data_IF_376628438275
#
_entry.id   IF_376628438275
#
_cell.length_a   1.000
_cell.length_b   1.000
_cell.length_c   1.000
_cell.angle_alpha   90.00
_cell.angle_beta   90.00
_cell.angle_gamma   90.00
#
_symmetry.space_group_name_H-M   'P 1'
#
loop_
_entity.id
_entity.type
_entity.pdbx_description
1 polymer ?
#
# COMPACT_ATOMS: atom_id res chain seq x y z
N UNK A 1 12.72 -4.79 -10.85
CA UNK A 1 11.44 -4.25 -10.27
C UNK A 1 12.49 -3.50 -9.09
N UNK A 2 12.66 -2.28 -9.28
CA UNK A 2 13.59 -1.73 -8.19
C UNK A 2 12.56 -0.93 -6.72
N UNK A 3 12.12 -2.30 -6.25
CA UNK A 3 10.83 -1.73 -5.30
C UNK A 3 11.42 -1.11 -3.89
N UNK A 4 12.94 -1.35 -4.05
CA UNK A 4 13.61 -0.63 -2.39
C UNK A 4 13.26 0.31 -2.28
N UNK A 5 13.23 1.21 -3.42
CA UNK A 5 13.05 2.81 -2.98
C UNK A 5 11.39 3.00 -2.34
N UNK A 6 10.64 2.44 -2.55
CA UNK A 6 9.02 2.49 -2.36
C UNK A 6 8.91 2.01 -0.88
N UNK A 7 8.31 3.46 -0.39
CA UNK A 7 7.59 3.48 1.16
C UNK A 7 6.55 3.61 1.15
N UNK A 8 5.62 2.75 1.68
CA UNK A 8 4.83 2.81 2.06
C UNK A 8 3.86 3.93 3.10
N UNK A 9 4.92 4.39 3.72
CA UNK A 9 4.31 5.68 4.54
C UNK A 9 3.93 6.36 3.49
N UNK A 10 3.83 6.64 2.31
CA UNK A 10 3.90 7.34 1.07
C UNK A 10 1.96 7.52 1.14
N UNK A 11 1.55 6.41 1.16
CA UNK A 11 0.20 6.20 0.69
C UNK A 11 -0.72 5.84 2.29
N UNK A 12 0.00 5.94 3.47
CA UNK A 12 -0.63 6.54 4.40
C UNK A 12 -0.37 6.29 5.63
N UNK A 13 -0.60 7.83 6.03
CA UNK A 13 0.32 8.41 7.78
C UNK A 13 0.15 7.24 8.71
N UNK A 14 -0.27 5.94 9.03
CA UNK A 14 -0.70 5.19 10.07
C UNK A 14 0.22 3.52 9.18
N UNK A 15 0.95 3.94 8.20
CA UNK A 15 1.87 2.66 7.94
C UNK A 15 3.19 2.81 8.54
N UNK A 16 3.85 1.62 7.97
CA UNK A 16 5.54 1.36 8.73
C UNK A 16 5.84 0.37 7.41
N UNK A 17 7.45 0.65 7.51
CA UNK A 17 7.88 -0.18 6.21
C UNK A 17 8.56 -1.48 6.75
N UNK A 18 8.42 -1.33 7.67
CA UNK A 18 9.15 -2.82 9.02
C UNK A 18 8.29 -3.35 9.73
N UNK A 19 8.50 -4.76 9.89
CA UNK A 19 7.86 -5.33 10.85
C UNK A 19 8.56 -5.79 12.11
N UNK A 20 7.74 -6.79 13.33
CA UNK A 20 8.39 -6.99 14.50
C UNK A 20 8.56 -8.71 14.06
N UNK A 21 9.70 -9.42 14.25
CA UNK A 21 9.79 -10.78 14.39
C UNK A 21 8.84 -10.99 16.29
N UNK A 22 8.45 -12.16 16.54
CA UNK A 22 8.45 -13.07 17.42
C UNK A 22 8.81 -12.52 18.74
N UNK A 23 10.56 -12.67 18.31
CA UNK A 23 11.43 -12.51 19.71
C UNK A 23 11.94 -10.43 19.98
N UNK A 24 10.44 -9.74 19.06
CA UNK A 24 10.67 -8.42 19.12
C UNK A 24 11.44 -7.66 18.46
N UNK A 25 12.36 -8.46 17.39
CA UNK A 25 13.69 -7.51 16.58
C UNK A 25 12.45 -7.08 15.41
N UNK A 26 13.09 -5.56 15.29
CA UNK A 26 12.67 -5.22 14.18
C UNK A 26 13.26 -5.36 12.83
N UNK A 27 12.60 -5.80 11.43
CA UNK A 27 12.94 -6.16 10.16
C UNK A 27 12.50 -5.40 9.50
N UNK A 28 13.13 -4.26 8.41
CA UNK A 28 12.54 -3.88 6.97
C UNK A 28 11.94 -4.85 6.25
N UNK A 29 10.90 -4.01 4.99
CA UNK A 29 10.51 -5.31 4.53
C UNK A 29 11.50 -5.51 3.00
N UNK A 30 11.63 -6.82 2.94
CA UNK A 30 12.70 -6.79 1.90
C UNK A 30 11.98 -6.76 0.78
N UNK A 31 12.43 -7.01 -0.68
CA UNK A 31 11.78 -6.71 -2.03
C UNK A 31 10.86 -7.85 -2.29
N UNK A 32 10.78 -9.24 -1.64
CA UNK A 32 9.49 -10.02 -1.84
C UNK A 32 8.33 -9.45 -0.80
N UNK A 33 8.46 -8.92 0.32
CA UNK A 33 7.41 -8.30 1.55
C UNK A 33 6.92 -7.03 0.51
N UNK A 34 7.36 -6.49 -0.10
CA UNK A 34 7.25 -5.50 -0.37
C UNK A 34 6.64 -5.68 -2.01
N UNK A 35 6.37 -6.52 -2.65
CA UNK A 35 5.94 -6.96 -4.00
C UNK A 35 4.76 -7.91 -3.29
N UNK A 36 4.58 -8.70 -2.71
CA UNK A 36 3.32 -8.78 -1.76
C UNK A 36 2.55 -8.37 -1.35
N UNK A 37 2.66 -6.82 -0.64
CA UNK A 37 2.19 -5.98 -0.30
C UNK A 37 1.39 -5.20 -1.53
N UNK A 38 2.06 -4.46 -2.01
CA UNK A 38 1.59 -4.41 -3.60
C UNK A 38 0.63 -4.88 -4.44
N UNK A 39 1.28 -5.61 -4.74
CA UNK A 39 -0.30 -7.18 -5.84
C UNK A 39 -1.27 -7.25 -4.37
N UNK A 40 -1.40 -7.41 -3.23
CA UNK A 40 -2.60 -7.59 -2.32
C UNK A 40 -3.43 -6.03 -2.01
N UNK A 41 -2.42 -4.85 -2.06
CA UNK A 41 -3.66 -3.56 -2.61
C UNK A 41 -3.85 -3.22 -3.53
N UNK A 42 -3.11 -4.00 -4.81
CA UNK A 42 -3.50 -3.96 -6.38
C UNK A 42 -4.94 -4.93 -6.49
N UNK A 43 -4.66 -6.30 -5.90
CA UNK A 43 -6.16 -6.95 -6.05
C UNK A 43 -7.37 -6.31 -5.08
N UNK A 44 -6.86 -6.26 -3.59
CA UNK A 44 -8.08 -5.54 -2.76
C UNK A 44 -8.89 -4.19 -3.93
N UNK A 45 -7.63 -3.11 -4.73
CA UNK A 45 -8.12 -1.83 -5.37
C UNK A 45 -8.88 -2.43 -6.43
N UNK A 46 -8.72 -3.21 -7.50
CA UNK A 46 -9.42 -3.68 -8.60
C UNK A 46 -10.67 -4.68 -8.06
N UNK A 47 -10.75 -5.17 -6.76
CA UNK A 47 -12.23 -5.65 -6.27
C UNK A 47 -13.28 -4.76 -6.12
N UNK A 48 -12.79 -3.37 -5.05
CA UNK A 48 -13.49 -2.15 -5.16
C UNK A 48 -13.96 -1.56 -6.10
N UNK A 49 -13.24 -1.18 -7.41
CA UNK A 49 -13.21 -0.56 -8.70
C UNK A 49 -14.37 -1.30 -9.34
N UNK A 50 -15.05 -2.24 -9.00
CA UNK A 50 -16.26 -2.50 -9.25
C UNK A 50 -17.69 -1.78 -9.07
N UNK A 51 -16.95 -1.03 -8.14
CA UNK A 51 -17.94 -0.03 -7.28
C UNK A 51 -17.50 0.82 -6.74
N UNK A 52 -17.56 1.46 -7.60
CA UNK A 52 -16.30 3.24 -7.09
C UNK A 52 -16.42 4.10 -6.21
N UNK A 53 -17.26 4.13 -5.70
CA UNK A 53 -18.32 4.27 -3.82
C UNK A 53 -17.42 3.42 -2.65
N UNK A 54 -17.01 2.57 -3.18
CA UNK A 54 -16.18 1.18 -2.20
C UNK A 54 -15.01 1.95 -2.22
N UNK A 55 -14.36 2.52 -3.28
CA UNK A 55 -13.02 2.58 -3.53
C UNK A 55 -12.34 3.85 -2.20
N UNK A 56 -13.73 4.92 -2.17
CA UNK A 56 -13.48 5.74 -1.31
C UNK A 56 -13.49 5.42 0.30
N UNK A 57 -14.17 4.56 0.54
CA UNK A 57 -14.87 3.77 1.97
C UNK A 57 -13.32 4.22 2.82
N UNK A 58 -13.68 4.30 3.68
CA UNK A 58 -12.58 4.66 4.88
C UNK A 58 -13.32 3.28 6.51
N UNK A 59 -12.86 3.70 7.55
CA UNK A 59 -12.96 3.20 8.91
C UNK A 59 -12.84 4.25 9.62
N UNK A 60 -13.55 4.18 11.03
CA UNK A 60 -13.11 5.12 12.08
C UNK A 60 -12.43 4.09 13.37
N UNK A 61 -11.95 4.32 14.00
CA UNK A 61 -11.42 3.77 15.30
C UNK A 61 -10.90 4.38 16.05
N UNK A 62 -11.02 4.65 17.54
CA UNK A 62 -10.57 5.03 18.56
C UNK A 62 -10.68 6.90 18.25
N UNK A 63 -11.09 7.61 17.21
CA UNK A 63 -10.63 9.02 16.74
C UNK A 63 -9.81 9.26 15.96
N UNK A 64 -9.31 7.43 14.60
CA UNK A 64 -8.36 7.80 13.65
C UNK A 64 -9.02 7.07 12.69
N UNK A 65 -9.14 7.54 11.35
CA UNK A 65 -9.75 7.07 10.04
C UNK A 65 -8.55 6.46 9.84
N UNK A 66 -8.95 5.24 9.02
CA UNK A 66 -8.25 4.02 8.42
C UNK A 66 -8.82 3.83 7.30
N UNK A 67 -7.89 3.68 6.15
CA UNK A 67 -8.37 2.93 5.08
C UNK A 67 -8.73 1.55 5.18
N UNK A 68 -10.26 1.51 4.20
CA UNK A 68 -10.76 -0.16 3.53
C UNK A 68 -10.05 -0.84 2.64
N UNK A 69 -8.77 0.11 2.16
CA UNK A 69 -8.05 -0.86 1.16
C UNK A 69 -6.90 -1.05 1.72
N UNK A 70 -6.37 -2.28 2.36
CA UNK A 70 -5.31 -2.82 3.43
C UNK A 70 -5.21 -4.00 2.90
N UNK A 71 -4.12 -4.54 3.47
CA UNK A 71 -3.31 -5.63 3.39
C UNK A 71 -2.69 -6.13 4.72
N UNK A 72 -2.18 -7.09 5.37
CA UNK A 72 -1.48 -7.48 6.38
C UNK A 72 -0.39 -8.44 5.79
N UNK A 73 0.75 -8.27 6.11
CA UNK A 73 1.68 -9.13 5.77
C UNK A 73 3.04 -8.98 7.19
N UNK A 74 3.50 -10.71 7.91
CA UNK A 74 3.66 -10.25 9.05
C UNK A 74 3.41 -9.59 10.11
N UNK A 75 2.28 -9.49 10.25
CA UNK A 75 1.60 -9.27 11.32
C UNK A 75 1.58 -7.78 11.23
N UNK A 76 1.90 -6.88 9.87
CA UNK A 76 1.69 -5.53 10.02
C UNK A 76 0.53 -4.88 8.56
N UNK A 77 -0.12 -4.26 9.45
CA UNK A 77 -0.97 -3.72 8.63
C UNK A 77 -0.49 -2.78 8.02
N UNK A 78 -0.81 -2.81 6.40
CA UNK A 78 -0.58 -1.67 5.60
C UNK A 78 -1.55 -1.56 4.24
N UNK A 79 -2.25 0.10 4.50
CA UNK A 79 -3.19 0.25 3.76
C UNK A 79 -2.99 1.63 2.88
N UNK A 80 -3.67 1.55 1.97
CA UNK A 80 -3.74 2.57 0.56
C UNK A 80 -5.01 3.61 1.12
N UNK A 81 -4.45 4.45 1.49
CA UNK A 81 -5.64 5.49 1.70
C UNK A 81 -6.43 6.28 0.51
N UNK A 82 -7.59 6.07 0.48
CA UNK A 82 -8.10 6.77 -0.53
C UNK A 82 -7.57 7.73 -1.65
N UNK A 83 -6.98 9.05 -1.18
CA UNK A 83 -6.32 10.04 -1.39
C UNK A 83 -5.15 9.73 -1.73
N UNK A 84 -4.57 8.20 -1.86
CA UNK A 84 -3.20 8.49 -2.63
C UNK A 84 -3.43 7.22 -3.60
N UNK A 85 -4.30 7.29 -4.12
CA UNK A 85 -4.54 5.96 -4.96
C UNK A 85 -3.72 6.07 -6.43
N UNK A 86 -3.93 7.05 -6.78
CA UNK A 86 -3.07 7.85 -7.82
C UNK A 86 -2.09 7.72 -7.92
N UNK A 87 -1.23 8.49 -6.56
CA UNK A 87 0.70 8.17 -6.32
C UNK A 87 1.23 6.97 -6.43
N UNK A 88 0.06 6.41 -5.52
CA UNK A 88 0.36 4.65 -5.39
C UNK A 88 0.83 4.01 -6.96
N UNK A 89 -0.68 4.18 -7.64
CA UNK A 89 0.20 3.46 -9.02
C UNK A 89 0.58 4.37 -9.69
N UNK A 90 0.90 5.62 -9.63
CA UNK A 90 2.05 6.58 -10.70
C UNK A 90 3.38 6.22 -9.59
N UNK A 91 3.54 5.84 -8.74
CA UNK A 91 4.84 5.36 -8.17
C UNK A 91 4.81 3.87 -8.61
N UNK A 92 4.16 3.08 -8.77
CA UNK A 92 4.14 1.66 -9.41
C UNK A 92 4.52 2.44 -11.17
N UNK A 93 3.94 2.55 -11.78
CA UNK A 93 4.33 2.65 -13.39
C UNK A 93 6.09 3.25 -13.12
N UNK A 94 6.32 4.31 -12.58
CA UNK A 94 7.72 4.93 -12.69
C UNK A 94 9.01 3.54 -12.18
N UNK A 95 8.34 2.76 -11.32
CA UNK A 95 9.20 1.57 -10.50
C UNK A 95 9.69 0.70 -11.84
N UNK A 96 8.86 0.79 -13.02
CA UNK A 96 8.78 0.31 -14.48
C UNK A 96 9.33 0.94 -15.15
N UNK A 97 8.81 2.10 -15.73
CA UNK A 97 9.50 3.09 -16.19
C UNK A 97 8.61 4.52 -16.29
N UNK A 98 9.42 5.70 -16.09
CA UNK A 98 8.40 6.64 -15.74
C UNK A 98 8.09 7.29 -16.88
N UNK A 99 8.73 6.85 -18.18
CA UNK A 99 7.90 7.51 -19.55
C UNK A 99 6.60 6.60 -19.54
N UNK A 100 6.19 5.88 -19.23
CA UNK A 100 4.63 5.04 -19.60
C UNK A 100 3.79 6.31 -18.45
N UNK A 101 4.38 6.81 -17.36
CA UNK A 101 2.91 8.04 -16.94
C UNK A 101 2.22 8.64 -18.20
N UNK A 102 2.95 8.74 -19.23
CA UNK A 102 3.10 10.10 -20.55
C UNK A 102 1.27 8.99 -21.59
N UNK A 103 1.39 7.59 -21.07
CA UNK A 103 0.30 6.79 -21.86
C UNK A 103 -0.96 6.34 -20.90
N UNK A 104 -0.87 7.24 -19.67
CA UNK A 104 -1.61 7.01 -18.64
C UNK A 104 -2.92 7.80 -18.64
#
# INVERSE_FOLDING_TARGET
MHLHQMSFKKYDKSNKDYFFFKNGKKSFFNNINKANIVLSLLHTLRNRSYHWENILKTTQRNNKTFPRITTIIQGTHIGLNPSKIETFLDDLIKIFDERLLAYC
#
